data_IF_273083174370
#
_entry.id   IF_273083174370
#
_cell.length_a   1.000
_cell.length_b   1.000
_cell.length_c   1.000
_cell.angle_alpha   90.00
_cell.angle_beta   90.00
_cell.angle_gamma   90.00
#
_symmetry.space_group_name_H-M   'P 1'
#
loop_
_entity.id
_entity.type
_entity.pdbx_description
1 polymer ?
#
# COMPACT_ATOMS: atom_id res chain seq x y z
N UNK A 1 -78.56 4.56 10.38
CA UNK A 1 -77.43 4.02 9.63
C UNK A 1 -76.49 5.39 10.06
N UNK A 2 -75.18 5.36 10.58
CA UNK A 2 -74.04 5.87 10.76
C UNK A 2 -73.16 6.06 9.49
N UNK A 3 -72.50 6.92 9.07
CA UNK A 3 -71.20 7.11 8.35
C UNK A 3 -70.27 8.15 9.37
N UNK A 4 -69.75 7.73 9.93
CA UNK A 4 -67.71 6.84 10.09
C UNK A 4 -67.12 8.40 9.15
N UNK A 5 -66.75 9.08 10.20
CA UNK A 5 -65.40 9.62 10.16
C UNK A 5 -64.29 10.42 9.21
N UNK A 6 -64.27 11.68 9.51
CA UNK A 6 -63.85 13.02 8.89
C UNK A 6 -62.74 12.32 8.17
N UNK A 7 -62.33 12.62 7.23
CA UNK A 7 -61.13 12.97 6.29
C UNK A 7 -59.69 13.17 7.46
N UNK A 8 -58.97 12.41 7.25
CA UNK A 8 -57.58 12.11 8.25
C UNK A 8 -56.67 13.22 7.67
N UNK A 9 -56.04 13.93 8.40
CA UNK A 9 -55.12 14.86 8.19
C UNK A 9 -53.99 14.24 7.08
N UNK A 10 -54.09 14.98 5.77
CA UNK A 10 -52.81 15.05 4.87
C UNK A 10 -52.54 16.51 4.87
N UNK A 11 -51.13 16.77 4.63
CA UNK A 11 -50.73 17.99 4.38
C UNK A 11 -50.21 19.06 5.78
N UNK A 12 -50.18 18.44 6.64
CA UNK A 12 -49.02 19.07 7.66
C UNK A 12 -47.37 18.71 7.65
N UNK A 13 -47.14 18.89 6.29
CA UNK A 13 -45.65 18.72 6.03
C UNK A 13 -45.65 19.78 4.97
N UNK A 14 -45.84 20.97 4.99
CA UNK A 14 -45.23 21.88 4.43
C UNK A 14 -44.26 22.54 5.26
N UNK A 15 -42.58 21.77 4.89
CA UNK A 15 -41.51 22.32 5.31
C UNK A 15 -40.77 22.85 4.30
N UNK A 16 -40.85 23.67 3.13
CA UNK A 16 -39.82 24.34 2.21
C UNK A 16 -38.61 24.46 3.11
N UNK A 17 -38.08 23.31 2.65
CA UNK A 17 -36.86 23.35 3.43
C UNK A 17 -35.76 24.20 2.45
N UNK A 18 -35.52 25.40 2.34
CA UNK A 18 -34.36 25.85 1.90
C UNK A 18 -33.05 25.23 2.17
N UNK A 19 -32.20 24.43 0.81
CA UNK A 19 -31.43 24.18 0.85
C UNK A 19 -30.04 24.98 2.00
N UNK A 20 -29.61 24.66 2.70
CA UNK A 20 -29.42 25.75 3.36
C UNK A 20 -27.92 25.89 2.82
N UNK A 21 -27.54 25.43 1.93
CA UNK A 21 -26.41 26.02 1.04
C UNK A 21 -26.21 24.98 -0.77
N UNK A 22 -25.95 26.11 -1.47
CA UNK A 22 -25.94 25.29 -2.63
C UNK A 22 -24.91 24.10 -2.67
N UNK A 23 -25.36 23.15 -3.25
CA UNK A 23 -24.35 21.67 -3.04
C UNK A 23 -23.38 22.37 -3.78
N UNK A 24 -22.43 21.58 -3.91
CA UNK A 24 -21.12 22.13 -4.01
C UNK A 24 -20.60 21.03 -5.05
N UNK A 25 -21.00 21.90 -6.09
CA UNK A 25 -20.73 20.65 -7.58
C UNK A 25 -19.46 20.30 -7.67
N UNK A 26 -18.86 19.34 -8.08
CA UNK A 26 -17.57 18.72 -7.86
C UNK A 26 -16.91 20.09 -9.06
N UNK A 27 -16.08 20.47 -9.40
CA UNK A 27 -15.40 21.18 -10.19
C UNK A 27 -13.85 20.20 -10.72
N UNK A 28 -14.53 19.91 -11.95
CA UNK A 28 -13.08 19.22 -12.55
C UNK A 28 -11.78 19.76 -12.85
N UNK A 29 -10.69 18.95 -11.62
CA UNK A 29 -9.91 19.78 -11.66
C UNK A 29 -9.41 19.36 -13.41
N UNK A 30 -8.56 20.69 -13.39
CA UNK A 30 -8.02 20.63 -15.10
C UNK A 30 -7.10 19.35 -15.21
N UNK A 31 -6.84 18.86 -16.06
CA UNK A 31 -6.16 17.90 -16.87
C UNK A 31 -4.84 18.34 -16.57
N UNK A 32 -3.76 17.12 -15.60
CA UNK A 32 -2.65 17.81 -15.47
C UNK A 32 -1.36 17.73 -16.97
N UNK A 33 -1.43 18.96 -16.54
CA UNK A 33 -0.68 19.64 -18.22
C UNK A 33 0.13 18.69 -18.43
N UNK A 34 1.26 17.80 -17.89
CA UNK A 34 2.37 16.61 -18.25
C UNK A 34 2.12 15.78 -18.81
N UNK A 35 0.98 15.27 -19.03
CA UNK A 35 0.23 14.30 -19.77
C UNK A 35 0.19 14.54 -21.35
N UNK A 36 0.61 13.67 -21.96
CA UNK A 36 1.24 13.84 -23.59
C UNK A 36 -0.45 13.40 -24.27
N UNK A 37 -1.07 14.50 -25.38
CA UNK A 37 -1.55 14.00 -26.02
C UNK A 37 -1.46 12.55 -26.97
N UNK A 38 -3.20 12.33 -27.10
CA UNK A 38 -2.49 10.75 -27.28
C UNK A 38 -3.35 9.47 -27.04
N UNK A 39 -3.28 8.38 -26.98
CA UNK A 39 -4.33 7.21 -26.95
C UNK A 39 -3.61 6.40 -25.85
N UNK A 40 -4.90 6.25 -24.91
CA UNK A 40 -3.99 5.50 -23.75
C UNK A 40 -4.75 4.14 -23.50
N UNK A 41 -4.38 2.84 -22.94
CA UNK A 41 -4.56 1.75 -23.11
C UNK A 41 -4.87 1.33 -21.65
N UNK A 42 -6.03 0.61 -21.45
CA UNK A 42 -5.65 0.15 -19.86
C UNK A 42 -4.60 -0.83 -19.62
N UNK A 43 -4.12 -1.00 -18.38
CA UNK A 43 -3.19 -1.86 -18.48
C UNK A 43 -1.31 -1.28 -18.67
N UNK A 44 -0.42 -2.25 -18.21
CA UNK A 44 0.71 -2.40 -18.52
C UNK A 44 1.19 -2.65 -20.07
N UNK A 45 1.05 -2.30 -20.89
CA UNK A 45 1.40 -3.03 -21.90
C UNK A 45 2.94 -2.94 -22.42
N UNK A 46 3.94 -2.36 -22.10
CA UNK A 46 5.02 -2.33 -22.14
C UNK A 46 5.60 -3.69 -21.48
N UNK A 47 5.98 -4.73 -22.61
CA UNK A 47 6.36 -6.37 -21.91
C UNK A 47 7.66 -5.99 -20.82
N UNK A 48 8.95 -4.94 -21.28
CA UNK A 48 9.48 -5.09 -20.08
C UNK A 48 9.35 -4.58 -18.37
N UNK A 49 8.22 -3.49 -18.51
CA UNK A 49 7.35 -2.77 -17.49
C UNK A 49 6.47 -3.92 -16.96
N UNK A 50 6.09 -4.53 -17.67
CA UNK A 50 5.03 -5.68 -17.57
C UNK A 50 5.83 -6.95 -16.08
N UNK A 51 6.69 -7.12 -17.16
CA UNK A 51 7.63 -7.89 -16.45
C UNK A 51 8.18 -7.84 -15.11
N UNK A 52 9.05 -6.30 -15.07
CA UNK A 52 9.53 -6.07 -14.20
C UNK A 52 8.31 -5.85 -12.96
N UNK A 53 7.67 -5.74 -13.16
CA UNK A 53 6.35 -5.19 -12.08
C UNK A 53 5.62 -6.67 -11.63
N UNK A 54 5.16 -7.71 -12.78
CA UNK A 54 4.98 -9.14 -12.08
C UNK A 54 5.92 -9.85 -11.08
N UNK A 55 7.29 -9.65 -11.67
CA UNK A 55 8.86 -10.06 -10.60
C UNK A 55 8.74 -9.31 -9.57
N UNK A 56 8.36 -7.77 -9.31
CA UNK A 56 8.29 -7.13 -7.97
C UNK A 56 6.97 -7.35 -6.92
N UNK A 57 5.91 -7.61 -7.79
CA UNK A 57 4.65 -8.65 -6.83
C UNK A 57 4.94 -10.06 -6.84
N UNK A 58 5.82 -10.93 -7.09
CA UNK A 58 6.19 -12.39 -6.80
C UNK A 58 6.87 -12.29 -5.80
N UNK A 59 8.11 -11.66 -6.27
CA UNK A 59 9.14 -11.31 -5.16
C UNK A 59 8.33 -10.82 -3.40
N UNK A 60 7.48 -9.95 -3.66
CA UNK A 60 7.31 -9.74 -2.13
C UNK A 60 6.46 -10.37 -1.45
N UNK A 61 6.22 -11.37 -1.64
CA UNK A 61 5.47 -12.87 -1.04
C UNK A 61 6.64 -13.40 0.09
N UNK A 62 8.03 -13.36 -0.49
CA UNK A 62 9.10 -13.64 -0.05
C UNK A 62 9.81 -13.33 0.93
N UNK A 63 9.67 -11.70 0.65
CA UNK A 63 9.65 -10.17 1.75
C UNK A 63 9.15 -10.83 3.16
N UNK A 64 7.66 -11.20 2.89
CA UNK A 64 6.71 -10.90 3.92
C UNK A 64 7.06 -12.29 4.49
N UNK A 65 7.31 -13.40 3.82
CA UNK A 65 7.68 -14.92 5.20
C UNK A 65 8.89 -14.76 5.55
N UNK A 66 10.12 -13.47 5.15
CA UNK A 66 11.07 -13.32 5.51
C UNK A 66 10.58 -12.61 7.00
N UNK A 67 9.61 -11.49 6.70
CA UNK A 67 8.97 -10.63 7.88
C UNK A 67 8.33 -11.41 8.82
N UNK A 68 8.00 -12.44 8.53
CA UNK A 68 7.08 -13.98 9.90
C UNK A 68 8.73 -14.03 10.45
N UNK A 69 9.93 -14.37 10.06
CA UNK A 69 10.37 -14.59 10.66
C UNK A 69 11.66 -13.57 11.39
N UNK A 70 11.22 -12.43 11.43
CA UNK A 70 11.55 -11.02 12.29
C UNK A 70 10.46 -11.16 13.08
N UNK A 71 8.99 -11.21 13.25
CA UNK A 71 7.92 -11.70 13.98
C UNK A 71 8.73 -12.52 15.11
N UNK A 72 8.85 -13.65 14.83
CA UNK A 72 9.44 -15.26 15.53
C UNK A 72 10.13 -14.63 16.35
N UNK A 73 10.96 -14.05 15.70
CA UNK A 73 12.43 -13.47 16.80
C UNK A 73 11.79 -12.74 17.94
N UNK A 74 11.01 -11.47 17.64
CA UNK A 74 10.60 -10.73 18.50
C UNK A 74 9.49 -10.91 19.78
N UNK A 75 9.07 -12.77 19.23
CA UNK A 75 8.35 -13.06 20.08
C UNK A 75 9.41 -14.20 21.12
N UNK A 76 10.43 -14.06 21.07
CA UNK A 76 11.53 -14.57 22.01
C UNK A 76 11.57 -16.24 21.34
N UNK A 77 11.67 -16.49 19.92
CA UNK A 77 11.73 -17.55 18.96
C UNK A 77 10.52 -18.63 19.75
N UNK A 78 10.93 -19.63 19.31
CA UNK A 78 10.25 -20.81 19.11
C UNK A 78 9.81 -21.20 17.69
N UNK A 79 8.37 -21.97 17.39
CA UNK A 79 7.77 -22.39 16.60
C UNK A 79 7.11 -21.41 14.81
N UNK A 80 7.43 -21.45 14.27
CA UNK A 80 7.39 -20.23 13.21
C UNK A 80 5.64 -20.06 13.09
N UNK A 81 5.02 -21.57 12.86
CA UNK A 81 3.79 -21.33 12.61
C UNK A 81 2.77 -20.40 13.12
N UNK A 82 2.86 -19.95 14.75
CA UNK A 82 2.43 -19.10 15.34
C UNK A 82 2.57 -17.51 14.95
N UNK A 83 3.81 -17.17 14.81
CA UNK A 83 4.16 -16.15 14.33
C UNK A 83 3.98 -15.95 13.03
N UNK A 84 3.70 -16.81 12.05
CA UNK A 84 2.91 -16.66 10.51
C UNK A 84 1.15 -16.59 10.83
N UNK A 85 0.56 -17.27 11.71
CA UNK A 85 -0.59 -17.17 11.99
C UNK A 85 -1.29 -15.59 11.98
N UNK A 86 -0.09 -15.25 13.03
CA UNK A 86 -0.36 -13.33 13.73
C UNK A 86 0.39 -12.30 12.85
N UNK A 87 0.94 -12.52 12.06
CA UNK A 87 1.57 -12.16 11.04
C UNK A 87 0.41 -11.51 10.06
N UNK A 88 0.00 -12.80 9.02
CA UNK A 88 -1.39 -12.78 8.49
C UNK A 88 -2.52 -12.16 8.89
N UNK A 89 -2.70 -12.61 9.94
CA UNK A 89 -3.86 -11.71 10.47
C UNK A 89 -4.00 -10.46 10.46
N UNK A 90 -3.17 -9.86 10.49
CA UNK A 90 -2.89 -8.56 10.41
C UNK A 90 -2.68 -7.74 9.33
N UNK A 91 -3.81 -7.15 8.20
CA UNK A 91 -4.26 -6.96 7.07
C UNK A 91 -3.67 -5.81 7.01
N UNK A 92 -3.22 -4.82 7.72
CA UNK A 92 -3.47 -3.19 7.90
C UNK A 92 -1.81 -3.03 8.08
N UNK A 93 -1.04 -2.23 7.34
CA UNK A 93 0.34 -2.11 7.03
C UNK A 93 1.03 -1.29 8.52
N UNK A 94 -0.05 -0.44 8.67
CA UNK A 94 0.31 -0.05 10.18
C UNK A 94 0.03 -0.53 11.27
N UNK A 95 -0.86 -0.79 11.81
CA UNK A 95 -0.82 -1.64 12.58
C UNK A 95 0.12 -3.40 13.04
N UNK A 96 0.68 -4.12 11.36
CA UNK A 96 1.48 -4.52 11.46
C UNK A 96 3.05 -3.92 11.89
N UNK A 97 3.44 -2.71 11.32
CA UNK A 97 4.21 -1.76 12.13
C UNK A 97 3.84 -1.87 13.43
N UNK A 98 3.22 -1.20 13.97
CA UNK A 98 2.72 -1.04 15.45
C UNK A 98 3.31 -2.21 16.60
N UNK A 99 2.90 -3.49 15.82
CA UNK A 99 2.77 -4.49 16.20
C UNK A 99 4.33 -4.89 16.77
N UNK A 100 5.26 -4.62 15.58
CA UNK A 100 6.63 -5.25 15.20
C UNK A 100 7.38 -4.32 16.72
N UNK A 101 6.98 -2.78 16.20
CA UNK A 101 7.79 -1.89 16.90
C UNK A 101 7.93 -2.25 18.45
N UNK A 102 5.95 -1.95 18.89
CA UNK A 102 5.76 -2.72 20.35
C UNK A 102 6.62 -4.02 20.97
N UNK A 103 6.53 -4.73 20.34
CA UNK A 103 6.79 -6.29 20.31
C UNK A 103 8.41 -6.09 20.57
N UNK A 104 9.23 -5.22 19.51
CA UNK A 104 10.80 -4.75 19.75
C UNK A 104 11.36 -4.06 21.13
N UNK A 105 10.53 -2.50 21.41
CA UNK A 105 10.78 -1.63 22.40
C UNK A 105 9.91 -1.89 23.54
N UNK A 106 9.00 -2.87 24.01
CA UNK A 106 8.25 -2.87 24.95
C UNK A 106 8.49 -4.03 26.08
N UNK A 107 9.05 -5.37 24.97
CA UNK A 107 9.41 -6.44 25.60
C UNK A 107 10.86 -6.96 26.11
N UNK A 108 10.54 -7.25 27.25
CA UNK A 108 12.18 -8.00 27.91
C UNK A 108 13.02 -8.44 27.27
N UNK A 109 12.80 -9.54 26.20
CA UNK A 109 13.23 -10.23 25.69
C UNK A 109 13.81 -9.80 24.89
N UNK A 110 13.52 -8.76 23.90
CA UNK A 110 14.15 -7.65 23.01
C UNK A 110 15.15 -7.10 23.16
N UNK A 111 15.23 -6.41 24.69
CA UNK A 111 16.19 -5.64 25.39
C UNK A 111 17.70 -5.56 24.77
N UNK A 112 18.49 -6.31 24.09
CA UNK A 112 19.85 -6.83 23.80
C UNK A 112 19.58 -6.60 22.73
N UNK A 113 18.23 -6.79 21.16
CA UNK A 113 18.50 -6.44 19.98
C UNK A 113 18.68 -5.56 19.36
N UNK A 114 19.47 -5.06 18.37
CA UNK A 114 19.88 -4.14 18.16
C UNK A 114 19.47 -3.60 17.21
N UNK A 115 19.85 -2.31 16.43
CA UNK A 115 18.72 -1.35 15.65
C UNK A 115 18.28 -1.65 14.36
N UNK A 116 19.31 -2.80 14.20
CA UNK A 116 18.99 -3.67 12.58
C UNK A 116 17.41 -3.75 12.58
N UNK A 117 16.87 -4.42 13.76
CA UNK A 117 15.35 -4.86 13.95
C UNK A 117 14.71 -3.74 13.50
N UNK A 118 14.65 -2.36 13.92
CA UNK A 118 13.63 -1.15 13.87
C UNK A 118 14.20 -0.72 12.11
N UNK A 119 15.23 -0.98 12.19
CA UNK A 119 15.64 -0.48 10.36
C UNK A 119 15.21 -1.38 9.41
N UNK A 120 14.85 -2.67 9.90
CA UNK A 120 13.89 -3.65 8.44
C UNK A 120 12.56 -3.73 8.77
N UNK A 121 12.05 -2.82 10.05
CA UNK A 121 10.47 -2.83 10.49
C UNK A 121 10.47 -1.37 9.69
N UNK A 122 11.03 -0.72 9.40
CA UNK A 122 10.77 0.56 8.88
C UNK A 122 10.97 0.52 7.36
N UNK A 123 11.80 -0.13 6.58
CA UNK A 123 12.04 -0.71 5.44
C UNK A 123 11.18 -1.23 5.07
N UNK A 124 10.98 -2.68 5.73
CA UNK A 124 9.71 -3.25 5.01
C UNK A 124 8.22 -2.46 4.84
N UNK A 125 8.20 -1.54 6.42
CA UNK A 125 6.23 -0.88 5.99
C UNK A 125 6.35 0.28 5.05
N UNK A 126 7.90 0.83 4.48
CA UNK A 126 7.96 1.93 3.36
C UNK A 126 7.46 1.09 2.32
N UNK A 127 7.84 0.13 1.96
CA UNK A 127 8.20 -0.95 0.59
C UNK A 127 7.08 -1.10 0.54
N UNK A 128 6.02 -1.91 1.76
CA UNK A 128 4.68 -1.82 1.75
C UNK A 128 3.76 -1.02 1.36
N UNK A 129 4.04 0.61 1.73
CA UNK A 129 3.37 1.38 0.84
C UNK A 129 3.52 1.64 -0.19
N UNK A 130 4.45 1.32 -1.08
CA UNK A 130 4.82 1.72 -2.17
C UNK A 130 4.47 0.72 -3.19
N UNK A 131 4.31 -0.20 -2.71
CA UNK A 131 3.95 -1.73 -3.00
C UNK A 131 2.69 -1.68 -3.56
N UNK A 132 1.58 -0.90 -2.27
CA UNK A 132 0.43 -1.11 -2.41
C UNK A 132 -0.70 -0.16 -3.09
N UNK A 133 0.85 1.34 -3.24
CA UNK A 133 0.61 2.34 -4.16
C UNK A 133 0.14 1.55 -5.79
N UNK A 134 1.85 0.67 -6.45
CA UNK A 134 1.28 0.23 -7.63
C UNK A 134 0.52 -1.39 -7.96
N UNK A 135 0.16 -1.89 -6.65
CA UNK A 135 -0.32 -2.86 -6.90
C UNK A 135 -2.26 -2.47 -7.28
N UNK A 136 -2.77 -1.03 -6.50
CA UNK A 136 -3.95 -0.94 -6.62
C UNK A 136 -4.21 0.19 -7.46
N UNK A 137 -3.37 0.88 -7.84
CA UNK A 137 -3.28 1.76 -8.49
C UNK A 137 -3.81 1.76 -9.96
N UNK A 138 -4.97 2.58 -11.07
CA UNK A 138 -5.42 1.78 -12.25
C UNK A 138 -4.06 2.46 -13.31
N UNK A 139 -3.51 1.66 -14.12
CA UNK A 139 -2.06 1.42 -14.79
C UNK A 139 -2.54 2.01 -16.17
N UNK A 140 -2.38 2.45 -16.92
CA UNK A 140 -2.34 2.83 -18.33
C UNK A 140 -1.34 3.26 -18.85
N UNK A 141 -1.47 2.80 -20.57
CA UNK A 141 -0.37 2.67 -21.55
C UNK A 141 -0.18 3.42 -22.42
N UNK A 142 0.59 4.77 -22.90
CA UNK A 142 0.27 5.47 -23.95
C UNK A 142 0.84 5.09 -25.01
N UNK A 143 0.12 5.84 -26.62
CA UNK A 143 0.31 4.52 -27.65
C UNK A 143 2.28 5.10 -28.03
N UNK A 144 2.92 6.32 -26.91
CA UNK A 144 4.72 5.93 -27.18
C UNK A 144 4.62 4.99 -26.52
N UNK A 145 4.21 3.88 -25.53
CA UNK A 145 5.17 2.97 -24.61
C UNK A 145 5.47 3.22 -23.95
N UNK A 146 5.26 4.91 -22.72
CA UNK A 146 5.29 5.22 -21.73
C UNK A 146 4.04 4.91 -20.63
N UNK A 147 4.72 4.59 -19.29
CA UNK A 147 3.50 3.99 -18.36
C UNK A 147 2.95 5.19 -17.20
N UNK A 148 1.51 5.01 -17.20
CA UNK A 148 1.11 6.02 -16.27
C UNK A 148 0.47 5.35 -15.04
N UNK A 149 -0.27 5.65 -13.68
CA UNK A 149 -0.30 5.67 -12.81
C UNK A 149 -1.34 6.48 -12.41
N UNK A 150 -2.77 5.88 -12.05
CA UNK A 150 -3.36 6.88 -11.16
C UNK A 150 -3.73 6.03 -9.62
N UNK A 151 -3.16 6.43 -8.70
CA UNK A 151 -2.88 6.54 -7.26
C UNK A 151 -4.60 6.07 -6.15
N UNK A 152 -5.79 6.88 -7.09
CA UNK A 152 -6.80 7.32 -6.05
C UNK A 152 -7.90 7.04 -7.57
N UNK A 153 -8.45 5.77 -7.05
CA UNK A 153 -9.94 4.90 -7.89
C UNK A 153 -10.91 5.94 -7.39
N UNK A 154 -10.82 6.89 -6.73
CA UNK A 154 -12.02 7.69 -5.79
C UNK A 154 -13.06 8.41 -7.30
N UNK A 155 -12.35 9.69 -7.89
CA UNK A 155 -12.78 10.18 -8.69
C UNK A 155 -12.96 9.17 -10.62
N UNK A 156 -14.00 9.35 -11.11
CA UNK A 156 -14.20 8.70 -12.51
C UNK A 156 -13.41 9.33 -13.34
N UNK A 157 -12.69 10.60 -12.98
CA UNK A 157 -12.02 11.26 -14.01
C UNK A 157 -10.49 10.56 -13.69
N UNK A 158 -10.45 9.28 -13.20
CA UNK A 158 -8.97 9.06 -13.15
C UNK A 158 -7.63 9.30 -13.67
N UNK A 159 -7.91 9.43 -15.41
CA UNK A 159 -6.99 9.62 -16.06
C UNK A 159 -6.07 10.93 -16.28
N UNK A 160 -7.15 12.10 -15.63
CA UNK A 160 -6.27 13.38 -15.65
C UNK A 160 -5.60 13.23 -14.33
N UNK A 161 -5.46 12.33 -13.07
CA UNK A 161 -4.51 12.30 -11.96
C UNK A 161 -3.48 11.32 -12.22
N UNK A 162 -3.19 10.94 -13.69
CA UNK A 162 -2.56 9.85 -13.98
C UNK A 162 -0.96 10.38 -13.66
N UNK A 163 0.14 10.07 -13.09
CA UNK A 163 1.21 10.39 -13.15
C UNK A 163 1.91 9.40 -13.99
N UNK A 164 2.76 9.79 -14.79
CA UNK A 164 4.08 8.88 -15.48
C UNK A 164 4.92 8.17 -14.40
N UNK A 165 5.08 6.93 -14.56
CA UNK A 165 5.79 5.98 -13.89
C UNK A 165 6.47 5.49 -14.76
N UNK A 166 8.22 5.56 -14.17
CA UNK A 166 9.63 5.41 -14.83
C UNK A 166 9.84 3.92 -14.41
N UNK A 167 10.68 3.68 -15.84
CA UNK A 167 10.79 2.22 -15.08
C UNK A 167 11.55 2.05 -13.70
N UNK A 168 12.68 2.83 -13.59
CA UNK A 168 13.26 2.98 -12.97
C UNK A 168 12.58 2.77 -11.11
N UNK A 169 11.76 2.95 -11.17
CA UNK A 169 10.98 3.19 -9.60
C UNK A 169 10.56 1.83 -9.77
N UNK A 170 10.70 1.11 -10.56
CA UNK A 170 10.34 -0.68 -10.07
C UNK A 170 11.47 -1.00 -9.98
N UNK A 171 12.78 -1.14 -10.64
CA UNK A 171 14.07 -1.26 -10.57
C UNK A 171 14.68 -0.99 -8.84
N UNK A 172 14.58 0.41 -8.38
CA UNK A 172 14.68 0.98 -6.93
C UNK A 172 13.96 -0.25 -6.26
N UNK A 173 12.68 -0.73 -6.63
CA UNK A 173 11.61 -1.52 -5.76
C UNK A 173 12.14 -2.74 -5.97
N UNK A 174 12.90 -3.27 -6.60
CA UNK A 174 13.31 -4.79 -6.88
C UNK A 174 14.97 -4.77 -5.67
N UNK A 175 15.63 -3.73 -6.45
CA UNK A 175 16.96 -3.25 -5.39
C UNK A 175 17.00 -3.28 -3.70
N UNK A 176 15.89 -2.43 -3.54
CA UNK A 176 15.16 -2.43 -2.11
C UNK A 176 14.56 -3.69 -1.48
N UNK A 177 13.34 -4.35 -2.11
CA UNK A 177 13.42 -5.36 -1.61
C UNK A 177 14.68 -6.62 -1.72
N UNK A 178 15.74 -6.34 -2.24
CA UNK A 178 16.96 -7.45 -2.33
C UNK A 178 17.11 -7.12 -1.19
N UNK A 179 17.60 -5.55 -0.88
CA UNK A 179 18.44 -5.09 0.32
C UNK A 179 17.94 -5.25 1.54
N UNK A 180 16.76 -5.35 1.66
CA UNK A 180 16.29 -5.87 2.83
C UNK A 180 15.83 -7.30 2.76
N UNK A 181 15.75 -8.07 2.01
CA UNK A 181 15.89 -9.58 2.56
C UNK A 181 17.31 -10.08 2.48
N UNK A 182 18.06 -9.83 2.19
CA UNK A 182 19.78 -9.83 2.65
C UNK A 182 19.71 -8.87 4.25
N UNK A 183 19.80 -8.10 4.25
CA UNK A 183 19.51 -7.52 5.56
C UNK A 183 18.50 -8.60 6.91
N UNK A 184 17.35 -9.24 6.64
CA UNK A 184 17.14 -9.84 7.29
C UNK A 184 17.70 -11.32 7.51
N UNK A 185 17.95 -11.80 6.53
CA UNK A 185 18.89 -12.89 6.23
C UNK A 185 20.25 -12.53 6.87
N UNK A 186 20.60 -11.84 7.43
CA UNK A 186 22.40 -11.10 8.04
C UNK A 186 21.88 -10.67 9.32
N UNK A 187 20.99 -10.22 10.13
CA UNK A 187 20.38 -10.08 11.28
C UNK A 187 21.14 -11.14 12.36
N UNK A 188 21.21 -12.53 11.74
CA UNK A 188 21.26 -13.81 12.50
C UNK A 188 22.72 -14.11 12.24
N UNK A 189 23.92 -13.42 11.68
CA UNK A 189 24.71 -14.01 11.72
C UNK A 189 26.02 -12.51 11.68
N UNK A 190 26.39 -12.49 12.97
CA UNK A 190 28.01 -10.84 13.21
C UNK A 190 28.85 -11.18 12.11
N UNK A 191 29.14 -12.66 11.45
CA UNK A 191 30.18 -12.50 10.42
C UNK A 191 30.41 -11.98 9.44
N UNK A 192 28.75 -11.84 8.70
CA UNK A 192 28.49 -11.70 6.97
C UNK A 192 28.27 -9.94 7.13
N UNK A 193 27.73 -9.06 8.74
CA UNK A 193 27.60 -8.01 8.34
C UNK A 193 29.15 -7.14 8.46
N UNK A 194 30.29 -7.73 8.56
CA UNK A 194 31.54 -7.43 8.27
C UNK A 194 31.92 -7.32 6.74
N UNK A 195 31.74 -7.95 6.42
CA UNK A 195 31.88 -7.85 4.64
C UNK A 195 30.82 -7.17 4.15
N UNK A 196 30.11 -6.10 4.55
CA UNK A 196 29.67 -5.03 3.71
C UNK A 196 30.08 -3.54 4.29
N UNK A 197 30.52 -4.07 5.31
CA UNK A 197 30.98 -2.44 5.55
C UNK A 197 32.37 -2.18 5.31
N UNK A 198 33.18 -2.83 4.66
CA UNK A 198 33.95 -2.54 3.94
C UNK A 198 33.70 -2.06 2.62
N UNK A 199 34.68 -0.97 2.26
CA UNK A 199 34.58 -0.24 0.72
C UNK A 199 34.69 -1.13 -0.04
#
# INVERSE_FOLDING_TARGET
MRPLVSPRESDAFGLAMKPSKPIRRYALKPPNDDAPDGHYKPGILNEGFAALFGRNISIWVHVEDLMIGILQDLLGGGKRAPARQIFHSIVSNQARKSLLLTCLQRSKINAKKTDIYETIIQQFSNLNTKRNTFLHGLWYTHESGRVFLSENAVDDFHYFNSREVKIEELEEMDKAMGLLSSTIMMRRSPSLAKLIASP
#
